data_IF_868005848322
#
_entry.id   IF_868005848322
#
_cell.length_a   1.000
_cell.length_b   1.000
_cell.length_c   1.000
_cell.angle_alpha   90.00
_cell.angle_beta   90.00
_cell.angle_gamma   90.00
#
_symmetry.space_group_name_H-M   'P 1'
#
loop_
_entity.id
_entity.type
_entity.pdbx_description
1 polymer ?
#
# COMPACT_ATOMS: atom_id res chain seq x y z
N UNK A 1 -18.98 -0.27 9.57
CA UNK A 1 -19.52 -0.20 7.51
C UNK A 1 -20.86 -0.08 7.75
N UNK A 2 -22.04 0.52 6.84
CA UNK A 2 -23.25 0.64 6.83
C UNK A 2 -23.42 0.85 5.76
N UNK A 3 -24.69 -0.31 4.97
CA UNK A 3 -24.70 -0.29 3.58
C UNK A 3 -25.67 1.65 3.09
N UNK A 4 -25.87 1.71 2.48
CA UNK A 4 -25.80 2.94 1.78
C UNK A 4 -27.47 2.66 0.86
N UNK A 5 -27.54 1.68 0.62
CA UNK A 5 -28.88 1.52 -0.42
C UNK A 5 -28.02 1.76 -1.74
N UNK A 6 -26.85 1.90 -2.29
CA UNK A 6 -26.36 2.27 -3.80
C UNK A 6 -25.46 0.91 -3.75
N UNK A 7 -25.44 0.22 -3.49
CA UNK A 7 -24.85 -1.20 -3.90
C UNK A 7 -23.22 -1.36 -3.19
N UNK A 8 -23.02 -0.41 -2.06
CA UNK A 8 -21.55 -0.76 -1.20
C UNK A 8 -21.92 -1.66 -0.53
N UNK A 9 -22.93 -2.42 -0.28
CA UNK A 9 -22.95 -3.50 0.17
C UNK A 9 -23.64 -4.72 -0.32
N UNK A 10 -23.92 -5.90 -0.77
CA UNK A 10 -24.22 -6.95 -1.34
C UNK A 10 -24.41 -8.17 -0.38
N UNK A 11 -25.46 -8.69 0.09
CA UNK A 11 -25.91 -9.86 0.67
C UNK A 11 -26.62 -10.83 -0.37
N UNK A 12 -26.08 -11.98 -0.39
CA UNK A 12 -26.67 -12.97 -1.28
C UNK A 12 -26.88 -14.41 -1.37
N UNK A 13 -27.79 -15.30 -1.34
CA UNK A 13 -28.15 -16.84 -0.61
C UNK A 13 -27.62 -17.62 -2.32
N UNK A 14 -26.65 -18.22 -2.16
CA UNK A 14 -26.58 -18.91 -3.27
C UNK A 14 -26.56 -20.35 -3.01
N UNK A 15 -27.11 -21.25 -4.05
CA UNK A 15 -26.28 -22.46 -4.09
C UNK A 15 -24.78 -23.39 -4.14
N UNK A 16 -24.80 -24.75 -4.14
CA UNK A 16 -23.56 -25.05 -4.47
C UNK A 16 -22.66 -24.98 -5.86
N UNK A 17 -23.66 -24.39 -6.68
CA UNK A 17 -22.97 -24.26 -7.67
C UNK A 17 -22.72 -22.79 -7.84
N UNK A 18 -23.11 -21.92 -6.91
CA UNK A 18 -22.78 -20.39 -6.69
C UNK A 18 -23.70 -19.69 -7.46
N UNK A 19 -25.08 -20.32 -8.12
CA UNK A 19 -26.26 -19.38 -8.34
C UNK A 19 -27.09 -18.71 -7.40
N UNK A 20 -27.73 -17.36 -7.57
CA UNK A 20 -28.27 -17.05 -6.30
C UNK A 20 -29.50 -17.86 -6.47
N UNK A 21 -29.73 -18.16 -5.58
CA UNK A 21 -31.72 -18.54 -4.97
C UNK A 21 -32.36 -17.99 -4.14
N UNK A 22 -31.61 -17.26 -2.86
CA UNK A 22 -32.02 -16.55 -2.14
C UNK A 22 -33.84 -15.94 -2.03
N UNK A 23 -33.75 -15.09 -3.12
CA UNK A 23 -35.16 -14.74 -3.77
C UNK A 23 -36.43 -16.15 -4.06
N UNK A 24 -35.81 -17.27 -4.24
CA UNK A 24 -36.81 -18.08 -4.61
C UNK A 24 -36.69 -19.09 -3.76
N UNK A 25 -36.33 -19.09 -2.43
CA UNK A 25 -36.75 -19.58 -1.56
C UNK A 25 -38.27 -19.23 -0.68
N UNK A 26 -38.53 -20.05 0.46
CA UNK A 26 -39.80 -20.53 0.90
C UNK A 26 -38.90 -20.79 2.13
N UNK A 27 -38.98 -20.16 3.02
CA UNK A 27 -38.92 -18.27 3.36
C UNK A 27 -38.07 -17.96 2.85
N UNK A 28 -38.15 -16.59 1.99
CA UNK A 28 -37.39 -16.25 1.39
C UNK A 28 -36.04 -15.89 1.79
N UNK A 29 -34.70 -15.69 1.45
CA UNK A 29 -33.89 -15.39 2.09
C UNK A 29 -32.96 -14.45 1.51
N UNK A 30 -33.60 -12.76 1.32
CA UNK A 30 -33.09 -12.06 1.05
C UNK A 30 -32.82 -10.23 1.80
N UNK A 31 -32.13 -9.57 1.27
CA UNK A 31 -31.20 -9.03 2.00
C UNK A 31 -31.73 -7.53 1.17
N UNK A 32 -32.26 -6.69 1.53
CA UNK A 32 -32.35 -6.08 3.38
C UNK A 32 -33.40 -6.78 3.82
N UNK A 33 -34.44 -7.29 3.32
CA UNK A 33 -35.99 -7.74 3.23
C UNK A 33 -36.16 -8.70 4.31
N UNK A 34 -36.02 -9.86 4.03
CA UNK A 34 -35.71 -11.11 5.00
C UNK A 34 -34.41 -10.96 6.38
N UNK A 35 -33.92 -10.52 5.76
CA UNK A 35 -32.29 -10.96 6.70
C UNK A 35 -31.59 -9.23 7.36
N UNK A 36 -31.55 -9.11 8.49
CA UNK A 36 -31.02 -7.77 8.85
C UNK A 36 -29.38 -8.31 9.37
N UNK A 37 -28.56 -7.17 9.31
CA UNK A 37 -27.31 -6.83 9.23
C UNK A 37 -26.69 -6.18 10.32
N UNK A 38 -26.45 -6.74 11.49
CA UNK A 38 -25.64 -5.95 12.43
C UNK A 38 -23.90 -5.36 11.60
N UNK A 39 -24.15 -4.58 10.93
CA UNK A 39 -22.65 -3.81 10.59
C UNK A 39 -21.45 -3.74 11.40
N UNK A 40 -22.03 -3.55 12.63
CA UNK A 40 -20.98 -2.82 13.66
C UNK A 40 -20.01 -4.43 14.50
N UNK A 41 -21.18 -5.27 14.57
CA UNK A 41 -20.74 -7.08 15.35
C UNK A 41 -20.31 -7.69 13.99
N UNK A 42 -20.67 -7.31 12.63
CA UNK A 42 -20.06 -8.10 11.48
C UNK A 42 -21.16 -9.46 11.39
N UNK A 43 -22.89 -8.99 12.30
CA UNK A 43 -23.85 -10.58 12.68
C UNK A 43 -25.00 -10.32 11.43
N UNK A 44 -24.97 -11.17 10.94
CA UNK A 44 -26.64 -11.13 9.56
C UNK A 44 -27.46 -11.97 10.44
N UNK A 45 -28.84 -11.75 10.64
CA UNK A 45 -29.84 -12.51 11.28
C UNK A 45 -30.82 -12.97 10.04
N UNK A 46 -31.10 -13.80 9.87
CA UNK A 46 -31.92 -14.40 9.20
C UNK A 46 -33.69 -14.26 10.00
N UNK A 47 -34.61 -13.60 9.78
CA UNK A 47 -36.21 -13.40 10.01
C UNK A 47 -36.26 -14.64 9.99
N UNK A 48 -36.51 -15.33 9.08
CA UNK A 48 -36.77 -17.16 9.46
C UNK A 48 -35.76 -17.94 8.86
N UNK A 49 -35.65 -19.39 9.87
CA UNK A 49 -34.79 -20.43 9.23
C UNK A 49 -35.17 -20.39 7.99
N UNK A 50 -33.93 -21.22 7.39
CA UNK A 50 -33.71 -22.18 6.65
C UNK A 50 -35.53 -23.13 6.68
N UNK A 51 -35.70 -23.81 5.33
CA UNK A 51 -36.54 -24.73 5.42
C UNK A 51 -36.62 -26.00 4.81
N UNK A 52 -36.66 -27.48 4.78
CA UNK A 52 -37.19 -28.10 4.41
C UNK A 52 -37.19 -28.37 2.76
N UNK A 53 -36.55 -28.13 1.95
CA UNK A 53 -36.93 -28.60 0.43
C UNK A 53 -38.08 -27.37 0.02
N UNK A 54 -38.07 -26.24 0.54
CA UNK A 54 -38.61 -25.40 0.18
C UNK A 54 -40.14 -25.17 0.21
N UNK A 55 -40.50 -26.05 1.40
CA UNK A 55 -41.81 -26.13 1.14
C UNK A 55 -42.96 -25.95 2.79
N UNK A 56 -42.24 -25.23 3.62
CA UNK A 56 -42.79 -24.37 4.73
C UNK A 56 -42.15 -23.30 5.38
N UNK A 57 -42.50 -21.89 4.93
CA UNK A 57 -41.93 -21.20 6.18
C UNK A 57 -41.52 -21.25 7.49
N UNK A 58 -42.52 -22.45 8.60
CA UNK A 58 -42.84 -22.49 10.22
C UNK A 58 -41.77 -24.01 10.13
N UNK A 59 -40.77 -24.53 9.64
CA UNK A 59 -40.48 -25.76 10.08
C UNK A 59 -38.64 -25.57 8.91
N UNK A 60 -38.12 -25.77 10.14
CA UNK A 60 -36.57 -25.63 9.75
C UNK A 60 -35.78 -26.78 8.94
N UNK A 61 -34.96 -27.00 8.30
CA UNK A 61 -33.99 -27.53 7.70
C UNK A 61 -33.55 -28.19 8.87
N UNK A 62 -33.68 -29.34 9.10
CA UNK A 62 -33.31 -30.08 10.25
C UNK A 62 -31.27 -30.58 10.01
N UNK A 63 -31.01 -30.50 8.15
CA UNK A 63 -29.52 -31.20 8.33
C UNK A 63 -28.92 -29.64 8.50
N UNK A 64 -29.50 -28.70 8.52
CA UNK A 64 -28.96 -27.03 8.66
C UNK A 64 -28.34 -26.97 10.26
N UNK A 65 -28.94 -27.46 10.77
CA UNK A 65 -29.61 -27.00 12.38
C UNK A 65 -29.33 -27.98 12.84
N UNK A 66 -28.49 -29.12 12.51
CA UNK A 66 -28.16 -29.93 13.23
C UNK A 66 -26.73 -29.64 14.35
N UNK A 67 -26.32 -30.96 14.96
CA UNK A 67 -25.17 -30.95 15.61
C UNK A 67 -23.94 -31.28 15.70
N UNK A 68 -24.10 -31.92 13.66
CA UNK A 68 -23.52 -31.96 12.54
C UNK A 68 -23.90 -31.49 11.23
N UNK A 69 -23.68 -29.94 10.86
CA UNK A 69 -24.56 -29.50 10.02
C UNK A 69 -24.14 -29.95 8.74
N UNK A 70 -25.20 -29.57 7.95
CA UNK A 70 -24.64 -29.99 6.18
C UNK A 70 -24.46 -29.12 5.30
N UNK A 71 -24.10 -28.09 4.94
CA UNK A 71 -23.88 -26.84 4.16
C UNK A 71 -24.44 -27.09 2.48
N UNK A 72 -25.68 -26.52 2.57
CA UNK A 72 -26.68 -26.84 1.26
C UNK A 72 -26.10 -25.48 0.30
N UNK A 73 -26.21 -24.52 0.98
CA UNK A 73 -26.47 -23.34 0.49
C UNK A 73 -25.01 -22.12 0.83
N UNK A 74 -24.16 -21.26 -0.05
CA UNK A 74 -23.32 -20.39 0.57
C UNK A 74 -24.22 -18.89 0.58
N UNK A 75 -23.49 -17.68 1.66
CA UNK A 75 -23.53 -16.54 1.33
C UNK A 75 -22.70 -15.70 0.60
N UNK A 76 -23.10 -14.95 -0.17
CA UNK A 76 -21.75 -14.00 -0.70
C UNK A 76 -22.53 -12.88 -0.38
N UNK A 77 -21.12 -12.23 0.09
CA UNK A 77 -20.73 -11.23 0.81
C UNK A 77 -19.83 -10.24 -0.10
N UNK A 78 -20.61 -8.70 -0.42
CA UNK A 78 -19.63 -8.25 -1.40
C UNK A 78 -19.42 -6.89 -0.74
N UNK A 79 -18.60 -6.20 -0.50
CA UNK A 79 -18.71 -4.75 0.14
C UNK A 79 -17.87 -3.98 -0.21
N UNK A 80 -17.90 -2.79 -0.89
CA UNK A 80 -17.15 -1.76 -0.89
C UNK A 80 -16.88 -0.63 -0.05
N UNK A 81 -15.56 -0.80 0.77
CA UNK A 81 -14.78 -0.06 1.69
C UNK A 81 -13.71 1.00 1.23
N UNK A 82 -14.06 2.19 1.89
CA UNK A 82 -12.98 3.05 1.74
C UNK A 82 -12.13 3.18 3.05
N UNK A 83 -10.79 2.54 2.72
CA UNK A 83 -9.99 3.22 3.90
C UNK A 83 -9.65 4.17 3.33
N UNK A 84 -9.41 5.44 4.44
CA UNK A 84 -8.74 6.77 4.71
C UNK A 84 -7.33 6.60 5.10
N UNK A 85 -6.98 5.21 5.20
CA UNK A 85 -5.62 5.40 6.06
C UNK A 85 -4.95 4.15 5.13
N UNK A 86 -3.92 4.62 4.56
CA UNK A 86 -2.68 3.52 3.90
C UNK A 86 -1.55 3.40 4.62
N UNK A 87 -1.58 2.14 4.89
CA UNK A 87 -0.31 1.24 5.55
C UNK A 87 0.90 1.55 4.59
N UNK A 88 1.58 1.91 5.14
CA UNK A 88 3.23 2.01 4.41
C UNK A 88 4.36 1.19 5.14
N UNK A 89 5.06 1.33 6.38
CA UNK A 89 5.80 0.60 7.10
C UNK A 89 5.86 1.34 8.34
N UNK A 90 5.95 0.25 9.32
CA UNK A 90 6.35 0.82 10.80
C UNK A 90 8.00 1.56 11.02
N UNK A 91 7.94 2.49 11.86
CA UNK A 91 9.41 2.99 12.16
C UNK A 91 10.05 3.81 10.85
N UNK A 92 8.83 4.97 9.97
CA UNK A 92 8.77 5.62 8.96
C UNK A 92 10.47 6.82 9.56
N UNK A 93 11.30 7.23 8.86
CA UNK A 93 11.83 8.38 8.97
C UNK A 93 10.94 9.69 8.99
N UNK A 94 11.20 10.29 10.17
CA UNK A 94 10.29 11.40 10.57
C UNK A 94 10.65 11.99 8.63
N UNK A 95 10.06 12.70 8.34
CA UNK A 95 10.16 13.94 7.20
C UNK A 95 10.68 13.38 5.52
N UNK A 96 10.91 11.63 5.44
CA UNK A 96 11.81 11.41 4.62
C UNK A 96 10.48 11.50 3.07
N UNK A 97 9.20 11.55 3.75
CA UNK A 97 8.33 11.27 2.77
C UNK A 97 8.03 12.01 1.32
N UNK A 98 8.03 11.49 0.35
CA UNK A 98 7.36 12.53 -0.94
C UNK A 98 6.04 11.77 -1.49
N UNK A 99 5.07 12.48 -1.15
CA UNK A 99 3.52 12.05 -2.00
C UNK A 99 3.53 12.59 -2.91
N UNK A 100 2.97 11.89 -4.22
CA UNK A 100 2.51 12.14 -5.19
C UNK A 100 1.06 11.39 -5.89
N UNK A 101 -0.08 12.40 -6.31
CA UNK A 101 -1.33 12.05 -6.18
C UNK A 101 -1.50 12.96 -7.75
N UNK A 102 -1.88 11.40 -8.86
CA UNK A 102 -2.04 11.92 -10.30
C UNK A 102 -1.02 12.80 -10.48
N UNK A 103 0.13 12.51 -10.20
CA UNK A 103 1.07 13.23 -10.75
C UNK A 103 1.52 14.52 -9.92
N UNK A 104 0.60 14.97 -8.92
CA UNK A 104 0.97 16.16 -8.33
C UNK A 104 1.32 15.85 -6.97
N UNK A 105 2.57 16.80 -6.60
CA UNK A 105 3.21 16.50 -5.30
C UNK A 105 2.20 17.11 -4.20
N UNK A 106 2.08 16.45 -3.30
CA UNK A 106 1.09 16.87 -1.96
C UNK A 106 2.04 17.21 -0.95
N UNK A 107 1.43 17.74 0.24
CA UNK A 107 1.86 18.60 1.12
C UNK A 107 1.76 18.56 2.48
N UNK A 108 2.63 17.82 3.45
CA UNK A 108 2.68 17.23 4.37
C UNK A 108 1.88 18.98 5.65
N UNK A 109 0.32 17.98 6.28
CA UNK A 109 0.01 18.84 7.48
C UNK A 109 -0.86 19.73 6.53
N UNK A 110 -1.12 19.38 5.07
CA UNK A 110 -2.14 20.35 4.33
C UNK A 110 -2.54 19.74 3.33
N UNK A 111 -2.51 18.61 2.83
CA UNK A 111 -3.43 17.26 2.22
C UNK A 111 -3.11 15.90 2.80
N UNK A 112 -2.39 15.22 3.69
CA UNK A 112 -2.25 14.26 4.07
C UNK A 112 -1.03 14.97 5.42
N UNK A 113 -1.53 13.41 6.43
CA UNK A 113 -0.66 13.04 7.71
C UNK A 113 -0.04 11.88 7.78
N UNK A 114 1.23 12.01 8.41
CA UNK A 114 1.91 9.91 8.69
C UNK A 114 1.86 10.13 10.11
N UNK A 115 1.16 9.07 10.81
CA UNK A 115 1.92 8.62 11.94
C UNK A 115 3.15 7.85 11.95
N UNK A 116 4.22 8.10 11.87
CA UNK A 116 5.85 7.92 11.48
C UNK A 116 6.06 6.57 12.41
N UNK A 117 5.09 6.17 13.45
CA UNK A 117 5.59 5.32 14.40
C UNK A 117 4.97 3.88 14.30
N UNK A 118 3.98 4.08 14.15
CA UNK A 118 2.68 3.12 13.39
C UNK A 118 2.68 2.97 11.97
N UNK A 119 3.18 3.80 11.04
CA UNK A 119 3.71 3.96 9.47
C UNK A 119 2.34 4.10 8.93
N UNK A 120 1.16 5.11 9.22
CA UNK A 120 -0.09 5.38 8.32
C UNK A 120 -0.06 6.68 7.99
N UNK A 121 -0.24 6.78 6.33
CA UNK A 121 -0.75 8.03 5.64
C UNK A 121 -2.05 8.28 5.65
N UNK A 122 -3.11 9.28 6.03
CA UNK A 122 -4.08 10.04 6.03
C UNK A 122 -4.34 10.55 5.38
N UNK A 123 -5.03 11.10 4.44
CA UNK A 123 -5.60 11.99 3.38
C UNK A 123 -6.66 13.31 4.21
N UNK A 124 -6.39 14.21 3.93
CA UNK A 124 -7.38 15.28 4.20
C UNK A 124 -8.70 15.22 3.69
N UNK A 125 -8.18 15.11 2.36
CA UNK A 125 -9.48 15.15 1.01
C UNK A 125 -9.38 13.81 0.34
N UNK A 126 -10.05 12.69 1.12
CA UNK A 126 -10.01 11.28 0.51
C UNK A 126 -10.75 11.25 -0.99
N UNK A 127 -11.56 12.59 -1.09
CA UNK A 127 -12.61 12.42 -2.22
C UNK A 127 -11.92 12.59 -3.53
N UNK A 128 -10.84 13.24 -3.55
CA UNK A 128 -9.67 13.39 -4.43
C UNK A 128 -8.94 11.45 -5.22
N UNK A 129 -9.17 11.45 -4.58
CA UNK A 129 -8.61 9.68 -4.00
C UNK A 129 -9.62 8.76 -4.85
N UNK A 130 -9.70 8.46 -6.11
CA UNK A 130 -10.57 7.71 -6.74
C UNK A 130 -10.17 6.55 -7.17
N UNK A 131 -10.90 5.23 -7.73
CA UNK A 131 -10.24 4.13 -8.04
C UNK A 131 -9.34 4.06 -9.08
N UNK A 132 -9.45 5.31 -10.01
CA UNK A 132 -8.10 5.19 -11.44
C UNK A 132 -7.00 6.16 -10.36
N UNK A 133 -6.93 6.51 -9.09
CA UNK A 133 -6.05 7.20 -8.84
C UNK A 133 -5.06 6.49 -8.50
N UNK A 134 -3.51 7.54 -8.99
CA UNK A 134 -2.41 6.63 -8.90
C UNK A 134 -1.66 7.57 -8.19
N UNK A 135 -1.39 6.87 -6.61
CA UNK A 135 -0.31 7.33 -5.38
C UNK A 135 0.99 7.47 -5.54
N UNK A 136 2.19 7.76 -6.16
CA UNK A 136 3.19 7.54 -5.94
C UNK A 136 3.64 7.92 -4.25
N UNK A 137 4.48 7.30 -3.96
CA UNK A 137 5.25 7.39 -2.58
C UNK A 137 6.53 6.63 -2.41
N UNK A 138 7.60 7.63 -1.90
CA UNK A 138 9.23 7.25 -1.88
C UNK A 138 8.86 7.35 0.14
N UNK A 139 9.39 6.92 0.58
CA UNK A 139 9.81 7.09 2.10
C UNK A 139 11.03 6.39 2.47
N UNK A 140 11.40 7.15 3.60
CA UNK A 140 12.73 6.01 4.05
C UNK A 140 12.35 5.54 5.61
N UNK A 141 12.76 4.66 5.79
CA UNK A 141 12.44 3.47 7.09
C UNK A 141 13.65 3.05 8.11
N UNK A 142 13.33 3.94 9.04
CA UNK A 142 14.54 3.18 10.09
C UNK A 142 14.44 1.40 10.15
N UNK A 143 16.15 1.08 10.51
CA UNK A 143 15.81 -0.42 10.17
C UNK A 143 15.85 -0.57 11.96
N UNK A 144 14.79 -1.85 12.31
CA UNK A 144 14.40 -2.35 13.05
C UNK A 144 15.90 -2.60 13.58
N UNK A 145 16.18 -2.90 15.34
CA UNK A 145 17.86 -2.73 15.90
C UNK A 145 18.49 -4.02 15.36
N UNK A 146 16.99 -4.70 14.56
CA UNK A 146 18.49 -6.36 14.43
C UNK A 146 17.88 -6.36 13.37
N UNK A 147 17.99 -5.55 11.93
CA UNK A 147 18.25 -5.73 10.33
C UNK A 147 19.96 -5.14 10.57
N UNK A 148 20.49 -6.25 9.45
CA UNK A 148 21.55 -5.91 9.23
C UNK A 148 22.26 -4.68 8.73
N UNK A 149 23.42 -4.21 9.91
CA UNK A 149 24.38 -3.12 9.52
C UNK A 149 24.81 -2.96 8.19
N UNK A 150 24.54 -2.36 7.47
CA UNK A 150 24.59 -2.15 6.10
C UNK A 150 26.02 -0.91 6.40
N UNK A 151 26.82 -1.55 5.82
CA UNK A 151 27.88 -0.61 5.70
C UNK A 151 28.30 0.45 5.01
N UNK A 152 28.10 2.12 4.62
CA UNK A 152 28.62 2.62 3.51
C UNK A 152 29.59 3.59 3.85
N UNK A 153 30.84 3.03 3.08
CA UNK A 153 31.74 3.79 2.79
C UNK A 153 32.05 4.53 1.59
N UNK A 154 32.41 5.82 1.87
CA UNK A 154 32.59 6.87 0.40
C UNK A 154 33.49 7.45 0.20
N UNK A 155 33.97 7.98 -0.51
CA UNK A 155 35.47 8.98 -1.02
C UNK A 155 34.88 9.88 -2.15
N UNK A 156 35.09 10.87 -1.79
CA UNK A 156 34.67 12.16 -2.66
C UNK A 156 36.05 12.50 -3.75
N UNK A 157 36.70 12.79 -4.56
CA UNK A 157 37.97 13.89 -4.78
C UNK A 157 37.20 14.47 -5.73
N UNK A 158 37.73 16.10 -5.10
CA UNK A 158 36.93 17.04 -6.40
C UNK A 158 38.38 17.75 -6.81
N UNK A 159 38.72 18.77 -8.24
CA UNK A 159 39.26 19.62 -8.26
C UNK A 159 38.70 20.97 -8.99
N UNK A 160 39.30 22.24 -8.59
CA UNK A 160 38.99 23.45 -9.32
C UNK A 160 39.95 23.96 -10.17
N UNK A 161 39.99 23.79 -11.20
CA UNK A 161 40.39 24.37 -12.33
C UNK A 161 40.49 25.88 -12.47
N UNK A 162 41.20 26.70 -11.35
CA UNK A 162 40.58 28.19 -12.18
C UNK A 162 39.24 28.37 -11.19
N UNK A 163 39.04 29.90 -11.26
CA UNK A 163 37.63 29.89 -10.99
C UNK A 163 36.60 29.46 -11.55
N UNK A 164 36.44 29.12 -12.58
CA UNK A 164 35.71 28.67 -13.81
C UNK A 164 35.25 27.17 -14.33
N UNK A 165 35.92 26.49 -13.92
CA UNK A 165 36.15 24.59 -13.82
C UNK A 165 36.00 23.76 -12.65
N UNK A 166 35.23 22.85 -12.49
CA UNK A 166 35.31 21.82 -11.57
C UNK A 166 34.75 20.72 -12.23
N UNK A 167 35.90 19.40 -11.80
CA UNK A 167 35.49 18.01 -12.21
C UNK A 167 35.38 17.18 -10.56
N UNK A 168 34.47 16.79 -10.61
CA UNK A 168 33.98 15.79 -9.02
C UNK A 168 34.37 14.14 -9.65
N UNK A 169 34.96 13.08 -8.75
CA UNK A 169 34.35 11.87 -8.72
C UNK A 169 34.26 11.77 -7.59
N UNK A 170 33.00 10.79 -7.18
CA UNK A 170 32.80 9.61 -6.12
C UNK A 170 32.36 8.36 -6.22
N UNK A 171 32.92 7.78 -5.28
CA UNK A 171 33.06 6.72 -5.31
C UNK A 171 32.20 5.80 -3.96
N UNK A 172 31.41 5.04 -3.74
CA UNK A 172 30.43 4.50 -2.99
C UNK A 172 30.45 3.10 -2.92
N UNK A 173 30.63 2.64 -1.83
CA UNK A 173 30.61 1.18 -1.77
C UNK A 173 29.73 1.10 -0.27
N UNK A 174 28.92 0.44 -0.75
CA UNK A 174 27.79 -0.14 0.51
C UNK A 174 27.92 -1.70 0.73
N UNK A 175 28.15 -2.03 2.05
CA UNK A 175 28.82 -3.35 2.12
C UNK A 175 27.52 -4.02 3.33
N UNK A 176 26.32 -5.25 2.68
CA UNK A 176 25.71 -5.49 3.44
C UNK A 176 26.08 -6.56 4.70
N UNK A 177 25.61 -6.01 5.61
CA UNK A 177 26.07 -7.20 6.85
C UNK A 177 25.85 -8.81 6.67
N UNK A 178 26.80 -9.49 7.19
CA UNK A 178 26.29 -10.89 7.47
C UNK A 178 26.38 -11.20 8.82
N UNK A 179 25.20 -11.52 9.37
CA UNK A 179 24.95 -11.95 10.79
C UNK A 179 26.28 -13.25 10.83
N UNK A 180 26.58 -13.49 11.87
CA UNK A 180 27.62 -14.12 12.13
C UNK A 180 27.04 -15.86 12.63
N UNK A 181 25.52 -15.31 12.96
CA UNK A 181 24.85 -16.27 12.98
C UNK A 181 24.64 -17.70 11.93
N UNK A 182 24.45 -18.52 11.44
CA UNK A 182 24.13 -19.44 10.61
C UNK A 182 23.02 -18.89 9.15
N UNK A 183 23.64 -18.32 8.74
CA UNK A 183 22.48 -17.95 7.49
C UNK A 183 21.38 -18.14 7.06
N UNK A 184 20.42 -17.29 7.36
CA UNK A 184 18.98 -17.78 7.08
C UNK A 184 18.98 -17.45 5.49
N UNK A 185 17.65 -18.66 4.84
CA UNK A 185 17.92 -18.05 3.15
C UNK A 185 17.39 -17.30 2.60
N UNK A 186 16.70 -16.05 3.75
CA UNK A 186 16.21 -15.19 3.11
C UNK A 186 17.05 -13.88 3.60
N UNK A 187 18.14 -14.07 3.86
CA UNK A 187 19.61 -13.16 3.99
C UNK A 187 20.45 -13.16 3.26
N UNK A 188 19.95 -12.37 1.93
CA UNK A 188 21.00 -12.06 0.79
C UNK A 188 21.52 -10.55 1.17
N UNK A 189 22.82 -10.94 1.75
CA UNK A 189 24.16 -9.94 1.85
C UNK A 189 24.64 -9.51 0.42
N UNK A 190 23.98 -8.05 -0.34
CA UNK A 190 24.32 -8.02 -0.90
C UNK A 190 24.61 -6.47 -0.79
N UNK A 191 26.18 -6.53 -2.16
CA UNK A 191 27.13 -5.08 -1.86
C UNK A 191 27.00 -4.57 -3.18
N UNK A 192 26.63 -2.94 -3.09
CA UNK A 192 26.32 -2.31 -3.86
C UNK A 192 28.01 -0.88 -3.90
N UNK A 193 27.98 -0.86 -5.14
CA UNK A 193 29.22 0.15 -5.70
C UNK A 193 29.03 0.66 -6.24
N UNK A 194 28.97 1.90 -6.02
CA UNK A 194 28.50 3.34 -6.93
C UNK A 194 29.59 3.99 -7.59
N UNK A 195 29.78 4.50 -8.37
CA UNK A 195 30.47 5.52 -9.39
C UNK A 195 29.79 6.52 -10.46
N UNK A 196 30.48 7.47 -9.68
CA UNK A 196 29.75 8.92 -10.39
C UNK A 196 31.00 9.58 -10.78
N UNK A 197 30.64 10.70 -11.65
CA UNK A 197 31.79 11.83 -12.17
C UNK A 197 30.77 13.16 -12.05
N UNK A 198 31.43 14.25 -12.23
CA UNK A 198 30.38 15.52 -12.11
C UNK A 198 31.90 16.55 -13.03
N UNK A 199 30.73 17.06 -13.83
CA UNK A 199 31.76 18.50 -14.31
C UNK A 199 31.17 19.61 -14.38
N UNK A 200 31.50 20.78 -13.72
CA UNK A 200 31.14 22.00 -13.62
C UNK A 200 31.62 23.51 -15.00
N UNK A 201 31.09 24.11 -15.34
CA UNK A 201 31.52 25.23 -16.04
C UNK A 201 31.15 26.65 -15.88
N UNK A 202 31.46 27.33 -15.25
CA UNK A 202 31.03 28.46 -14.40
C UNK A 202 31.27 29.70 -15.25
N UNK A 203 30.45 30.31 -15.15
CA UNK A 203 30.66 31.98 -15.42
C UNK A 203 31.22 32.21 -17.17
N UNK A 204 31.03 31.40 -18.03
CA UNK A 204 30.94 31.62 -19.57
C UNK A 204 30.16 32.36 -19.96
N UNK A 205 30.84 33.68 -20.95
CA UNK A 205 30.59 34.74 -21.46
C UNK A 205 30.15 34.43 -22.61
N UNK A 206 28.41 35.05 -22.78
CA UNK A 206 28.13 34.72 -23.84
C UNK A 206 27.68 35.96 -24.74
N UNK A 207 28.36 36.76 -25.35
CA UNK A 207 28.43 38.09 -26.01
C UNK A 207 28.81 38.99 -24.32
N UNK A 208 28.24 40.79 -24.06
CA UNK A 208 29.05 41.39 -23.43
C UNK A 208 27.67 41.36 -22.19
N UNK A 209 26.72 40.82 -22.21
CA UNK A 209 26.30 40.78 -20.98
C UNK A 209 25.23 39.39 -20.42
N UNK A 210 25.36 38.30 -21.46
CA UNK A 210 25.07 37.07 -20.35
C UNK A 210 26.39 36.43 -20.25
N UNK A 211 26.00 35.53 -19.38
CA UNK A 211 27.18 34.61 -18.36
C UNK A 211 26.11 33.46 -18.09
N UNK A 212 26.80 32.63 -18.62
CA UNK A 212 26.43 30.90 -18.07
C UNK A 212 26.95 30.27 -17.30
N UNK A 213 26.20 29.25 -16.87
CA UNK A 213 26.87 28.20 -16.21
C UNK A 213 26.36 26.95 -16.62
N UNK A 214 26.84 25.81 -16.84
CA UNK A 214 26.85 24.35 -17.45
C UNK A 214 27.68 23.52 -15.95
N UNK A 215 26.39 22.57 -16.20
CA UNK A 215 26.90 21.20 -15.23
C UNK A 215 26.66 19.62 -15.98
N UNK A 216 26.91 18.53 -15.75
CA UNK A 216 26.86 17.38 -16.48
C UNK A 216 27.35 16.24 -14.96
N UNK A 217 26.83 15.55 -14.74
CA UNK A 217 26.75 14.40 -13.76
C UNK A 217 26.63 12.82 -14.90
N UNK A 218 27.48 11.84 -14.47
CA UNK A 218 26.90 10.45 -14.73
C UNK A 218 27.07 9.77 -13.79
N UNK A 219 26.17 8.82 -12.99
CA UNK A 219 26.62 7.71 -12.28
C UNK A 219 25.98 6.63 -12.60
N UNK A 220 27.02 5.31 -11.97
CA UNK A 220 26.73 3.82 -12.47
C UNK A 220 26.80 3.13 -11.23
N UNK A 221 26.16 2.39 -11.45
CA UNK A 221 26.08 1.23 -9.88
C UNK A 221 26.30 -0.35 -10.34
N UNK A 222 26.84 -1.04 -9.61
CA UNK A 222 26.43 -2.21 -9.66
C UNK A 222 26.36 -3.01 -8.59
N UNK A 223 25.53 -4.17 -8.39
CA UNK A 223 24.91 -4.92 -7.43
C UNK A 223 25.29 -6.52 -7.26
N UNK A 224 26.26 -6.83 -6.52
CA UNK A 224 26.46 -8.18 -6.27
C UNK A 224 25.95 -9.00 -5.37
#
# INVERSE_FOLDING_TARGET
>A
MRDNGRGNFILRVLDQNRVEVGPDLLPQQKYPDTIDVDFENGIFQLKQPFSVGNSSPSTPDPDVYAQTPISKRLFRIEYSYRFKTFFLEPNLVVQSEIVILDGQKLTRNVDYFIDYEAGFITFFNPDRITTGSTIDMSFEVAPFANLNNDTLLGTRVSHEWGDKYSLGTTILYQAGSKSPTVPQITELAKSLLVYEFDAQAKRIKIGDKLTLTLSGEFAQSRQN
#
